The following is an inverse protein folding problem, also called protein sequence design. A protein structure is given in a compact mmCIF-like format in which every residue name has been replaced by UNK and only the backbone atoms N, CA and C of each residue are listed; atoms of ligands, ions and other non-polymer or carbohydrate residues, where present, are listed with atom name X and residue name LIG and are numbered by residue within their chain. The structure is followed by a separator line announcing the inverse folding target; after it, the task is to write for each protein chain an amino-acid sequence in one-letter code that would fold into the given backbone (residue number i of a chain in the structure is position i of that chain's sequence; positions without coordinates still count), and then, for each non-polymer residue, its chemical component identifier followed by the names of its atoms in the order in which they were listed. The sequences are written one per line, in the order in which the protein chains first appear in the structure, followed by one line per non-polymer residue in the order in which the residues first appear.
data_IF_502299005891
#
_entry.id   IF_502299005891
#
_cell.length_a   1.000
_cell.length_b   1.000
_cell.length_c   1.000
_cell.angle_alpha   90.00
_cell.angle_beta   90.00
_cell.angle_gamma   90.00
#
_symmetry.space_group_name_H-M   'P 1'
#
loop_
_entity.id
_entity.type
_entity.pdbx_description
1 polymer ?
#
# COMPACT_ATOMS: atom_id res chain seq x y z
N UNK A 1 19.45 12.10 1.98
CA UNK A 1 19.44 12.33 0.24
C UNK A 1 18.04 13.35 0.79
N UNK A 2 18.56 14.24 -0.14
CA UNK A 2 17.32 15.50 -0.65
C UNK A 2 16.63 14.74 -1.97
N UNK A 3 15.58 14.33 -1.83
CA UNK A 3 14.25 13.99 -2.98
C UNK A 3 14.27 15.06 -3.19
N UNK A 4 14.02 15.39 -4.86
CA UNK A 4 13.81 16.39 -5.30
C UNK A 4 12.64 16.63 -5.71
N UNK A 5 11.89 15.46 -6.06
CA UNK A 5 10.60 14.53 -6.13
C UNK A 5 9.88 13.31 -5.84
N UNK A 6 8.93 13.68 -5.48
CA UNK A 6 8.16 12.14 -4.75
C UNK A 6 8.05 11.08 -5.77
N UNK A 7 8.25 9.66 -5.36
CA UNK A 7 8.33 8.60 -5.86
C UNK A 7 7.19 8.57 -6.88
N UNK A 8 5.76 9.30 -6.00
CA UNK A 8 4.71 9.00 -6.92
C UNK A 8 4.82 10.02 -8.03
N UNK A 9 5.53 11.19 -8.31
CA UNK A 9 6.03 11.38 -9.70
C UNK A 9 6.49 10.78 -10.53
N UNK A 10 6.92 9.81 -10.13
CA UNK A 10 7.79 8.78 -11.25
C UNK A 10 6.52 7.94 -11.95
N UNK A 11 5.34 7.90 -10.94
CA UNK A 11 4.58 7.20 -11.97
C UNK A 11 3.58 7.96 -12.73
N UNK A 12 3.47 7.11 -13.82
CA UNK A 12 2.80 7.94 -15.05
C UNK A 12 1.33 7.87 -14.69
N UNK A 13 0.69 9.77 -15.43
CA UNK A 13 -0.96 9.68 -14.59
C UNK A 13 -2.10 8.50 -15.24
N UNK A 14 -1.23 7.74 -16.45
CA UNK A 14 -2.42 7.17 -16.64
C UNK A 14 -1.91 5.43 -16.47
N UNK A 15 -1.16 5.22 -15.64
CA UNK A 15 -1.02 3.89 -14.86
C UNK A 15 -2.10 3.33 -14.26
N UNK A 16 -2.59 2.12 -14.97
CA UNK A 16 -3.94 1.44 -14.43
C UNK A 16 -4.03 1.04 -12.45
N UNK A 17 -2.44 0.95 -12.12
CA UNK A 17 -3.04 1.06 -10.80
C UNK A 17 -3.10 2.17 -10.06
N UNK A 18 -3.60 3.46 -10.65
CA UNK A 18 -4.03 4.81 -10.05
C UNK A 18 -5.54 4.53 -9.66
N UNK A 19 -6.20 3.73 -10.81
CA UNK A 19 -7.23 3.80 -10.99
C UNK A 19 -7.70 2.56 -9.99
N UNK A 20 -6.75 1.52 -9.47
CA UNK A 20 -7.14 0.33 -8.60
C UNK A 20 -7.28 0.94 -7.50
N UNK A 21 -5.46 1.86 -7.36
CA UNK A 21 -5.82 2.35 -5.66
C UNK A 21 -6.99 3.26 -5.64
N UNK A 22 -8.07 4.04 -6.61
CA UNK A 22 -8.64 4.85 -5.69
C UNK A 22 -9.88 4.10 -5.20
N UNK A 23 -9.99 2.33 -6.04
CA UNK A 23 -10.94 1.95 -6.24
C UNK A 23 -11.07 0.99 -4.66
N UNK A 24 -9.36 1.06 -3.96
CA UNK A 24 -9.02 0.33 -2.72
C UNK A 24 -9.26 1.09 -1.58
N UNK A 25 -8.92 2.42 -1.80
CA UNK A 25 -9.23 3.48 -1.52
C UNK A 25 -10.62 3.54 -0.56
N UNK A 26 -11.55 3.31 -1.58
CA UNK A 26 -12.42 3.95 -1.34
C UNK A 26 -13.09 2.72 -0.37
N UNK A 27 -12.90 1.47 -1.06
CA UNK A 27 -13.64 -0.10 0.14
C UNK A 27 -12.61 0.35 1.38
N UNK A 28 -11.36 0.41 1.39
CA UNK A 28 -10.79 0.98 2.81
C UNK A 28 -11.07 1.49 3.85
N UNK A 29 -11.64 2.96 3.24
CA UNK A 29 -12.00 4.06 4.10
C UNK A 29 -13.33 3.46 4.38
N UNK A 30 -14.07 2.33 3.78
CA UNK A 30 -15.60 1.87 4.52
C UNK A 30 -15.44 1.17 5.86
N UNK A 31 -14.18 0.64 5.58
CA UNK A 31 -13.88 -0.74 6.86
C UNK A 31 -12.99 -0.16 8.05
N UNK A 32 -12.55 1.79 7.64
CA UNK A 32 -11.58 2.61 8.55
C UNK A 32 -12.69 2.15 10.19
N UNK A 33 -14.09 2.23 10.22
CA UNK A 33 -14.06 1.97 11.72
C UNK A 33 -14.20 0.25 12.54
N UNK A 34 -14.24 -0.54 11.46
CA UNK A 34 -14.10 -1.73 12.29
C UNK A 34 -12.43 -1.96 12.24
N UNK A 35 -11.28 -1.08 11.70
CA UNK A 35 -9.90 -1.13 11.82
C UNK A 35 -9.78 -0.43 13.22
N UNK A 36 -10.45 0.94 13.53
CA UNK A 36 -9.64 1.74 14.48
C UNK A 36 -10.79 0.74 15.94
N UNK A 37 -11.67 0.23 15.80
CA UNK A 37 -11.85 -1.19 17.22
C UNK A 37 -11.28 -2.12 17.10
N UNK A 38 -10.44 -2.58 16.13
CA UNK A 38 -9.52 -3.58 16.27
C UNK A 38 -8.16 -3.62 17.29
N UNK A 39 -7.92 -1.78 17.17
CA UNK A 39 -6.72 -1.23 17.48
C UNK A 39 -6.48 -1.23 19.11
N UNK A 40 -5.09 -1.45 20.02
CA UNK A 40 -5.04 -1.53 21.03
C UNK A 40 -5.08 -0.21 21.37
N UNK A 41 -5.73 0.76 22.37
CA UNK A 41 -5.54 1.61 22.61
C UNK A 41 -3.91 1.68 23.75
N UNK A 42 -3.79 0.93 24.04
CA UNK A 42 -2.13 0.67 24.87
C UNK A 42 -1.35 -0.22 24.08
N UNK A 43 0.02 0.24 24.33
CA UNK A 43 1.57 -0.26 23.25
C UNK A 43 1.66 0.52 22.33
N UNK A 44 2.50 -0.71 21.62
CA UNK A 44 2.91 0.04 20.18
C UNK A 44 2.11 -0.04 19.30
N UNK A 45 1.40 1.07 18.42
CA UNK A 45 1.46 0.94 17.21
C UNK A 45 1.59 -0.31 16.15
N UNK A 46 0.52 -1.31 15.65
CA UNK A 46 0.64 -2.05 14.61
C UNK A 46 0.60 -1.11 13.42
N UNK A 47 1.30 -1.55 12.02
CA UNK A 47 1.13 -0.97 11.05
C UNK A 47 -0.04 -1.46 10.72
N UNK A 48 -0.70 0.13 9.74
CA UNK A 48 -2.05 0.25 9.38
C UNK A 48 -2.93 -0.81 8.30
N UNK A 49 -4.07 -1.46 8.92
CA UNK A 49 -4.21 -2.81 7.71
C UNK A 49 -4.44 -2.42 6.44
N UNK A 50 -4.60 -1.22 6.66
CA UNK A 50 -4.97 -0.83 5.11
C UNK A 50 -3.73 -1.23 4.33
N UNK A 51 -2.35 -0.64 4.87
CA UNK A 51 -1.40 -0.86 4.19
C UNK A 51 -1.15 -2.01 3.95
N UNK A 52 -0.96 -3.34 4.41
CA UNK A 52 -1.19 -4.39 4.41
C UNK A 52 -1.84 -4.83 3.17
N UNK A 53 -2.87 -4.32 3.51
CA UNK A 53 -3.89 -5.12 2.67
C UNK A 53 -4.00 -4.22 1.05
N UNK A 54 -3.15 -3.05 0.86
CA UNK A 54 -2.95 -2.52 -0.41
C UNK A 54 -1.51 -3.13 -1.08
N UNK A 55 -0.38 -3.71 0.20
CA UNK A 55 0.12 -4.85 -0.13
C UNK A 55 0.30 -6.33 -0.61
N UNK A 56 -0.65 -6.27 -0.34
CA UNK A 56 -1.37 -8.01 -0.53
C UNK A 56 -1.87 -7.80 -1.98
N UNK A 57 -2.68 -6.69 -2.27
CA UNK A 57 -3.36 -6.40 -3.27
C UNK A 57 -2.06 -6.32 -4.40
N UNK A 58 -1.68 -5.47 -4.57
CA UNK A 58 0.19 -5.80 -5.43
C UNK A 58 0.70 -7.09 -5.62
N UNK A 59 0.82 -7.77 -4.80
CA UNK A 59 1.33 -9.27 -4.53
C UNK A 59 0.48 -9.88 -5.77
N UNK A 60 -0.69 -9.85 -5.70
CA UNK A 60 -1.52 -10.33 -5.94
C UNK A 60 -1.96 -9.93 -7.27
N UNK A 61 -1.54 -8.90 -8.05
CA UNK A 61 -1.45 -8.25 -9.16
C UNK A 61 -0.15 -8.63 -10.08
N UNK A 62 0.78 -8.43 -9.14
CA UNK A 62 2.52 -8.75 -9.87
C UNK A 62 2.19 -10.38 -9.82
N UNK A 63 1.97 -11.08 -9.30
CA UNK A 63 2.07 -12.57 -8.90
C UNK A 63 3.59 -12.88 -7.82
N UNK A 64 3.45 -11.93 -6.95
CA UNK A 64 4.73 -12.00 -5.90
C UNK A 64 4.14 -12.77 -5.21
N UNK A 65 4.73 -14.08 -4.85
CA UNK A 65 4.48 -14.85 -4.18
C UNK A 65 4.97 -14.90 -2.77
N UNK A 66 5.72 -14.29 -2.12
CA UNK A 66 6.40 -13.75 -0.64
C UNK A 66 5.76 -12.55 -0.65
N UNK A 67 5.76 -11.85 0.76
CA UNK A 67 6.11 -10.84 1.38
C UNK A 67 7.49 -10.37 1.12
N UNK A 68 8.74 -11.35 1.37
CA UNK A 68 9.65 -10.42 1.80
C UNK A 68 10.04 -10.36 0.43
N UNK A 69 9.83 -11.04 -0.64
CA UNK A 69 10.02 -10.47 -1.95
C UNK A 69 9.59 -9.60 -2.48
N UNK A 70 8.43 -9.12 -1.91
CA UNK A 70 7.53 -8.10 -2.01
C UNK A 70 8.31 -6.71 -1.77
N UNK A 71 8.72 -6.78 -0.44
CA UNK A 71 9.53 -5.93 0.35
C UNK A 71 10.85 -5.53 -0.44
N UNK A 72 11.59 -6.65 -0.82
CA UNK A 72 13.09 -7.01 -1.72
C UNK A 72 12.56 -5.69 -2.81
N UNK A 73 11.45 -5.75 -3.42
CA UNK A 73 11.44 -5.33 -4.92
C UNK A 73 10.71 -4.06 -4.58
N UNK A 74 10.02 -3.32 -3.15
CA UNK A 74 9.75 -2.14 -2.91
C UNK A 74 11.03 -1.21 -3.00
N UNK A 75 12.36 -2.02 -2.66
CA UNK A 75 13.57 -0.98 -2.74
C UNK A 75 13.63 -0.79 -4.29
N UNK A 76 13.63 -1.33 -4.98
CA UNK A 76 14.10 -1.00 -6.54
C UNK A 76 13.15 -0.72 -7.57
N UNK A 77 11.37 -1.09 -7.17
CA UNK A 77 10.73 -1.03 -8.25
C UNK A 77 10.18 0.27 -7.92
N UNK A 78 10.28 1.44 -8.54
CA UNK A 78 9.60 2.30 -8.47
C UNK A 78 8.15 2.27 -9.48
N UNK A 79 7.59 1.12 -9.57
CA UNK A 79 6.29 1.05 -10.31
C UNK A 79 4.66 1.70 -8.85
N UNK A 80 5.16 1.55 -7.64
CA UNK A 80 4.33 1.18 -6.63
C UNK A 80 4.79 2.63 -5.87
#
# INVERSE_FOLDING_TARGET
MLMLMSPEARVPADHPLRAIKKLADAALSKLSPVFSAMYSEIGRPSIPPERLLKATLLMALYTVRSERQFCEQLDYNLLF
#
